data_IF_059530507978
#
_entry.id   IF_059530507978
#
_cell.length_a   1.000
_cell.length_b   1.000
_cell.length_c   1.000
_cell.angle_alpha   90.00
_cell.angle_beta   90.00
_cell.angle_gamma   90.00
#
_symmetry.space_group_name_H-M   'P 1'
#
loop_
_entity.id
_entity.type
_entity.pdbx_description
1 polymer ?
#
# COMPACT_ATOMS: atom_id res chain seq x y z
N UNK A 1 -9.72 29.59 22.84
CA UNK A 1 -9.63 28.89 23.10
C UNK A 1 -9.73 28.73 22.49
N UNK A 2 -9.85 28.82 22.78
CA UNK A 2 -9.86 27.71 22.45
C UNK A 2 -9.40 27.49 22.20
N UNK A 3 -9.13 27.49 21.75
CA UNK A 3 -8.62 26.96 21.48
C UNK A 3 -8.34 26.34 21.07
N UNK A 4 -8.33 26.31 21.18
CA UNK A 4 -7.57 25.38 20.34
C UNK A 4 -7.56 25.25 20.07
N UNK A 5 -7.87 24.99 20.41
CA UNK A 5 -8.20 23.62 20.26
C UNK A 5 -8.27 24.24 19.65
N UNK A 6 -7.98 24.19 18.97
CA UNK A 6 -8.69 23.68 18.13
C UNK A 6 -7.60 23.20 16.86
N UNK A 7 -6.66 23.44 16.47
CA UNK A 7 -6.14 22.79 15.42
C UNK A 7 -6.00 21.01 15.51
N UNK A 8 -5.49 20.71 16.80
CA UNK A 8 -5.93 19.28 17.04
C UNK A 8 -6.73 18.59 16.64
N UNK A 9 -7.94 18.95 16.45
CA UNK A 9 -9.01 18.17 16.04
C UNK A 9 -9.06 17.92 14.73
N UNK A 10 -8.49 18.34 13.91
CA UNK A 10 -7.71 18.04 12.74
C UNK A 10 -7.29 16.81 12.47
N UNK A 11 -6.43 16.52 13.33
CA UNK A 11 -6.06 15.68 13.55
C UNK A 11 -6.85 14.15 13.49
N UNK A 12 -8.18 14.26 14.21
CA UNK A 12 -9.13 13.06 14.84
C UNK A 12 -9.62 12.73 13.00
N UNK A 13 -9.67 13.67 12.30
CA UNK A 13 -9.80 13.67 10.79
C UNK A 13 -9.09 12.62 9.96
N UNK A 14 -7.79 12.49 10.18
CA UNK A 14 -6.65 11.06 9.74
C UNK A 14 -7.72 10.11 9.55
N UNK A 15 -7.63 9.97 8.14
CA UNK A 15 -8.38 8.99 7.52
C UNK A 15 -7.60 7.67 7.37
N UNK A 16 -7.78 6.33 7.31
CA UNK A 16 -7.08 5.03 6.87
C UNK A 16 -7.84 4.47 5.81
N UNK A 17 -7.37 4.02 5.28
CA UNK A 17 -7.53 3.41 4.14
C UNK A 17 -6.91 2.10 3.94
N UNK A 18 -7.50 0.62 3.84
CA UNK A 18 -7.42 -0.35 3.81
C UNK A 18 -6.86 -0.92 2.65
N UNK A 19 -5.74 -1.53 2.15
CA UNK A 19 -5.49 -2.32 0.65
C UNK A 19 -4.70 -3.19 0.70
N UNK A 20 -5.12 -3.89 -0.12
CA UNK A 20 -4.47 -5.65 -0.07
C UNK A 20 -4.19 -5.48 -1.53
N UNK A 21 -2.70 -6.00 -2.00
CA UNK A 21 -1.71 -6.30 -2.51
C UNK A 21 -1.42 -7.58 -2.76
N UNK A 22 -0.94 -7.76 -4.27
CA UNK A 22 -0.70 -9.46 -4.06
C UNK A 22 0.68 -8.82 -5.17
N UNK A 23 1.88 -9.05 -4.09
CA UNK A 23 3.20 -8.93 -4.77
C UNK A 23 4.06 -10.13 -4.99
N UNK A 24 4.82 -10.72 -6.29
CA UNK A 24 5.69 -11.17 -6.74
C UNK A 24 7.00 -10.70 -6.69
N UNK A 25 7.58 -11.64 -5.94
CA UNK A 25 9.31 -11.17 -5.43
C UNK A 25 9.89 -12.53 -6.05
N UNK A 26 11.12 -12.34 -6.15
CA UNK A 26 11.52 -13.61 -6.50
C UNK A 26 12.08 -14.28 -5.44
N UNK A 27 12.21 -15.52 -5.43
CA UNK A 27 12.71 -16.52 -4.65
C UNK A 27 13.76 -16.62 -4.09
N UNK A 28 14.78 -15.25 -3.51
CA UNK A 28 16.37 -15.41 -3.21
C UNK A 28 15.73 -14.65 -1.91
N UNK A 29 16.62 -14.55 -1.42
CA UNK A 29 16.76 -13.92 0.15
C UNK A 29 17.47 -12.73 -0.04
N UNK A 30 16.73 -11.89 1.26
CA UNK A 30 16.60 -10.46 1.09
C UNK A 30 15.44 -9.97 0.33
N UNK A 31 14.65 -10.63 -0.41
CA UNK A 31 13.71 -9.92 -1.43
C UNK A 31 12.59 -9.40 -0.20
N UNK A 32 11.93 -10.29 0.64
CA UNK A 32 11.22 -9.94 1.76
C UNK A 32 11.48 -8.56 2.62
N UNK A 33 12.67 -8.28 2.95
CA UNK A 33 13.03 -7.26 3.37
C UNK A 33 13.00 -5.99 3.18
N UNK A 34 14.00 -6.38 1.46
CA UNK A 34 13.96 -4.93 0.51
C UNK A 34 12.55 -4.41 0.27
N UNK A 35 11.81 -5.45 -0.17
CA UNK A 35 10.26 -4.84 -0.26
C UNK A 35 9.56 -3.94 1.52
N UNK A 36 9.54 -4.94 2.39
CA UNK A 36 9.12 -4.54 3.60
C UNK A 36 9.64 -3.20 3.75
N UNK A 37 11.16 -2.89 3.52
CA UNK A 37 11.92 -1.82 3.67
C UNK A 37 11.23 -0.59 3.43
N UNK A 38 11.28 -1.17 2.11
CA UNK A 38 10.58 0.28 0.74
C UNK A 38 8.75 0.61 1.14
N UNK A 39 8.29 -0.39 1.20
CA UNK A 39 6.81 0.08 2.33
C UNK A 39 7.03 0.45 3.26
N UNK A 40 8.09 0.67 4.72
CA UNK A 40 8.05 1.32 5.15
C UNK A 40 8.86 2.93 5.15
N UNK A 41 9.69 3.13 3.94
CA UNK A 41 10.05 4.18 3.87
C UNK A 41 9.05 5.38 2.97
N UNK A 42 7.61 4.85 1.94
CA UNK A 42 6.39 5.31 2.29
C UNK A 42 5.58 5.83 3.22
N UNK A 43 6.31 5.20 4.43
CA UNK A 43 5.11 5.53 5.59
C UNK A 43 3.99 4.71 5.53
N UNK A 44 3.91 3.42 5.09
CA UNK A 44 2.91 2.69 4.56
C UNK A 44 3.26 1.64 6.12
N UNK A 45 1.89 1.20 6.63
CA UNK A 45 1.87 0.38 7.75
C UNK A 45 1.41 -0.94 6.91
N UNK A 46 2.57 -2.49 7.71
CA UNK A 46 2.10 -3.50 6.99
C UNK A 46 1.26 -3.97 7.99
N UNK A 47 -0.48 -4.34 8.23
CA UNK A 47 -1.26 -5.09 8.71
C UNK A 47 -1.14 -5.88 8.89
N UNK A 48 -0.93 -7.44 7.43
CA UNK A 48 -0.75 -8.36 7.70
C UNK A 48 -0.20 -8.49 6.19
N UNK A 49 0.70 -10.05 6.61
CA UNK A 49 0.96 -10.08 5.46
C UNK A 49 1.36 -11.84 5.29
N UNK A 50 1.13 -12.63 4.37
CA UNK A 50 0.81 -13.86 3.83
C UNK A 50 1.64 -14.31 2.84
N UNK A 51 1.90 -15.65 2.63
CA UNK A 51 2.26 -15.98 1.16
C UNK A 51 1.54 -17.01 0.62
N UNK A 52 0.80 -16.64 -0.27
CA UNK A 52 -0.51 -17.06 -0.96
C UNK A 52 0.00 -17.89 -1.75
N UNK A 53 1.46 -18.09 -2.49
CA UNK A 53 1.99 -19.28 -3.55
C UNK A 53 2.91 -18.93 -3.75
N UNK A 54 3.50 -20.16 -4.45
CA UNK A 54 4.64 -20.20 -4.81
C UNK A 54 5.19 -20.81 -5.89
N UNK A 55 5.75 -20.68 -6.60
CA UNK A 55 6.13 -21.13 -8.30
C UNK A 55 7.58 -21.65 -8.17
N UNK A 56 8.19 -22.16 -9.34
CA UNK A 56 9.71 -22.31 -8.82
C UNK A 56 10.78 -21.33 -8.96
N UNK A 57 10.39 -19.91 -9.41
CA UNK A 57 11.14 -18.79 -9.15
C UNK A 57 10.71 -17.56 -8.80
N UNK A 58 9.56 -17.71 -8.36
CA UNK A 58 8.61 -16.73 -7.52
C UNK A 58 7.92 -16.98 -5.89
N UNK A 59 7.73 -16.20 -4.98
CA UNK A 59 7.13 -16.15 -4.05
C UNK A 59 5.96 -15.21 -3.82
N UNK A 60 4.60 -15.98 -4.28
CA UNK A 60 3.30 -14.88 -4.11
C UNK A 60 3.23 -13.91 -2.69
N UNK A 61 3.40 -13.12 -2.37
CA UNK A 61 2.54 -12.31 -0.92
C UNK A 61 1.81 -11.47 -1.03
N UNK A 62 0.65 -11.48 -0.10
CA UNK A 62 -0.19 -10.80 0.29
C UNK A 62 -0.09 -9.70 1.28
N UNK A 63 -0.24 -8.55 0.87
CA UNK A 63 0.22 -7.22 1.97
C UNK A 63 -1.04 -6.71 2.07
N UNK A 64 -1.43 -6.66 3.44
CA UNK A 64 -2.66 -5.82 3.38
C UNK A 64 -1.98 -4.14 4.48
N UNK A 65 -2.18 -3.23 3.76
CA UNK A 65 -1.58 -2.26 4.25
C UNK A 65 -2.56 -1.33 4.84
N UNK A 66 -2.17 -0.62 5.70
CA UNK A 66 -2.94 0.49 5.99
C UNK A 66 -2.00 2.08 5.59
N UNK A 67 -3.03 2.66 4.92
CA UNK A 67 -2.85 4.03 4.20
C UNK A 67 -3.33 4.72 5.18
N UNK A 68 -2.54 6.11 5.07
CA UNK A 68 -2.88 7.31 6.24
C UNK A 68 -2.94 8.38 5.06
N UNK A 69 -1.91 8.32 4.00
CA UNK A 69 -1.91 9.23 2.92
C UNK A 69 -2.15 8.77 1.69
N UNK A 70 -2.46 9.27 0.48
CA UNK A 70 -2.47 8.62 -0.69
C UNK A 70 -1.60 8.27 -1.58
N UNK A 71 -1.02 9.74 -1.02
CA UNK A 71 0.07 10.30 -2.24
C UNK A 71 1.55 9.37 -1.65
N UNK A 72 1.37 8.86 -0.22
CA UNK A 72 2.45 7.93 -0.38
C UNK A 72 2.61 7.12 -0.43
N UNK A 73 1.07 6.30 -0.96
CA UNK A 73 0.81 5.11 -1.72
C UNK A 73 0.66 5.02 -3.09
N UNK A 74 0.35 6.34 -3.82
CA UNK A 74 0.47 6.22 -5.08
C UNK A 74 2.40 6.35 -5.62
N UNK A 75 3.09 6.71 -4.61
CA UNK A 75 4.30 6.96 -4.69
C UNK A 75 5.04 5.84 -4.67
N UNK A 76 4.79 5.15 -4.06
CA UNK A 76 4.98 3.61 -3.25
C UNK A 76 4.61 3.04 -5.15
N UNK A 77 3.54 2.78 -5.16
CA UNK A 77 2.97 1.99 -6.49
C UNK A 77 4.14 2.59 -7.72
N UNK A 78 4.12 3.48 -8.09
CA UNK A 78 5.32 4.17 -8.62
C UNK A 78 6.58 3.27 -8.62
N UNK A 79 7.04 3.22 -7.83
CA UNK A 79 8.43 3.04 -7.42
C UNK A 79 8.16 1.69 -7.89
N UNK A 80 7.28 0.90 -7.44
CA UNK A 80 7.06 -1.30 -7.79
C UNK A 80 7.17 -1.17 -9.49
N UNK A 81 6.53 -0.24 -9.84
CA UNK A 81 6.32 -0.09 -11.24
C UNK A 81 8.06 0.28 -11.73
N UNK A 82 8.67 1.67 -11.68
CA UNK A 82 9.58 1.70 -11.65
C UNK A 82 10.74 0.38 -11.76
N UNK A 83 10.39 0.25 -10.49
CA UNK A 83 12.15 -1.57 -10.36
C UNK A 83 11.29 -2.73 -11.31
N UNK A 84 10.18 -2.81 -11.30
CA UNK A 84 9.57 -4.08 -12.87
C UNK A 84 9.12 -5.12 -11.59
N UNK A 85 8.83 -4.72 -10.32
CA UNK A 85 7.95 -5.12 -9.41
C UNK A 85 6.39 -5.90 -9.55
N UNK A 86 6.67 -6.83 -10.17
CA UNK A 86 5.22 -7.39 -10.20
C UNK A 86 3.99 -7.29 -9.00
N UNK A 87 2.82 -6.88 -9.05
CA UNK A 87 1.76 -6.45 -7.56
C UNK A 87 0.85 -6.06 -8.81
N UNK A 88 -0.46 -6.60 -7.90
CA UNK A 88 -1.45 -6.80 -8.06
C UNK A 88 -2.71 -5.92 -7.11
N UNK A 89 -3.49 -4.59 -7.40
CA UNK A 89 -3.65 -4.33 -6.17
C UNK A 89 -5.43 -4.93 -6.48
N UNK A 90 -5.62 -6.09 -5.00
CA UNK A 90 -6.82 -6.80 -4.78
C UNK A 90 -7.43 -5.94 -4.28
N UNK A 91 -7.74 -5.47 -3.82
CA UNK A 91 -8.72 -4.45 -2.69
C UNK A 91 -8.15 -3.38 -1.95
N UNK A 92 -8.54 -1.91 -2.60
CA UNK A 92 -8.71 -0.99 -1.45
C UNK A 92 -10.06 -0.23 -1.50
N UNK A 93 -10.11 -0.23 0.28
CA UNK A 93 -11.31 0.57 0.69
C UNK A 93 -10.93 1.72 1.00
N UNK A 94 -11.88 2.37 0.33
CA UNK A 94 -12.28 3.93 0.85
C UNK A 94 -13.90 4.17 0.33
N UNK A 95 -14.58 4.24 1.30
CA UNK A 95 -16.17 4.42 0.85
C UNK A 95 -16.32 5.52 0.21
N UNK A 96 -15.71 6.74 0.37
CA UNK A 96 -16.37 7.88 0.42
C UNK A 96 -16.13 8.26 -1.13
N UNK A 97 -14.59 7.80 -1.36
CA UNK A 97 -13.78 9.15 -2.39
C UNK A 97 -14.24 8.80 -3.87
N UNK A 98 -14.39 9.58 -4.66
CA UNK A 98 -14.18 9.01 -5.93
C UNK A 98 -13.27 8.75 -6.41
N UNK A 99 -12.47 9.80 -6.23
CA UNK A 99 -10.81 10.10 -6.19
C UNK A 99 -9.82 8.60 -6.34
N UNK A 100 -10.06 8.17 -4.84
CA UNK A 100 -8.99 6.83 -4.53
C UNK A 100 -9.88 5.89 -5.76
N UNK A 101 -10.78 5.79 -5.67
CA UNK A 101 -11.53 4.75 -6.51
C UNK A 101 -11.15 5.13 -8.36
N UNK A 102 -11.03 6.60 -8.23
CA UNK A 102 -10.36 6.51 -9.44
C UNK A 102 -8.99 6.34 -9.75
N UNK A 103 -8.26 6.31 -8.29
CA UNK A 103 -6.41 5.38 -8.79
C UNK A 103 -6.61 4.10 -8.70
N UNK A 104 -7.61 3.80 -8.17
CA UNK A 104 -7.22 2.03 -7.70
C UNK A 104 -7.95 1.70 -9.25
N UNK A 105 -8.70 2.31 -10.18
CA UNK A 105 -8.92 2.01 -11.55
C UNK A 105 -8.00 2.09 -12.44
N UNK A 106 -7.34 3.39 -11.94
CA UNK A 106 -5.83 3.01 -13.13
C UNK A 106 -4.84 2.53 -12.83
N UNK A 107 -4.82 2.22 -11.66
CA UNK A 107 -3.61 1.19 -11.32
C UNK A 107 -4.16 -0.13 -11.85
N UNK A 108 -5.19 -0.41 -11.66
CA UNK A 108 -5.96 -2.06 -11.97
C UNK A 108 -5.70 -2.19 -13.69
N UNK A 109 -5.71 -1.52 -14.15
CA UNK A 109 -6.42 -1.31 -15.99
C UNK A 109 -4.72 -1.88 -16.29
N UNK A 110 -3.86 -1.66 -15.67
CA UNK A 110 -2.53 -2.10 -16.05
C UNK A 110 -2.19 -3.83 -15.61
#
# INVERSE_FOLDING_TARGET
RYWHDKGEQKEEKIKKYNTTLWISLPDQPGQLGDISSLIGSHKLNISNLEMVGKNPNYINFKFKLIITNLKNFTNFIAELKQKGIKFKIIRHEDKRNAFTQKIFKYFKKD
#
